data_IF_190863791076
#
_entry.id   IF_190863791076
#
_cell.length_a   1.000
_cell.length_b   1.000
_cell.length_c   1.000
_cell.angle_alpha   90.00
_cell.angle_beta   90.00
_cell.angle_gamma   90.00
#
_symmetry.space_group_name_H-M   'P 1'
#
loop_
_entity.id
_entity.type
_entity.pdbx_description
1 polymer ?
#
# COMPACT_ATOMS: atom_id res chain seq x y z
N UNK A 1 9.03 3.84 10.87
CA UNK A 1 7.78 3.50 11.87
C UNK A 1 6.72 4.04 11.32
N UNK A 2 5.49 3.80 10.73
CA UNK A 2 4.47 4.28 10.11
C UNK A 2 3.94 5.28 10.62
N UNK A 3 3.79 5.09 11.99
CA UNK A 3 3.76 7.24 12.54
C UNK A 3 3.94 7.94 12.25
N UNK A 4 5.54 7.93 11.15
CA UNK A 4 6.39 9.17 10.62
C UNK A 4 5.94 8.75 9.43
N UNK A 5 4.90 8.47 8.47
CA UNK A 5 4.18 8.65 7.36
C UNK A 5 3.17 9.54 7.21
N UNK A 6 2.86 10.40 6.51
CA UNK A 6 2.42 11.80 5.90
C UNK A 6 2.03 12.15 4.80
N UNK A 7 1.60 13.06 4.32
CA UNK A 7 1.10 13.17 2.88
C UNK A 7 2.07 13.36 2.19
N UNK A 8 3.63 14.15 2.63
CA UNK A 8 4.56 14.54 2.16
C UNK A 8 5.77 13.53 2.01
N UNK A 9 5.80 12.07 2.67
CA UNK A 9 6.53 11.11 2.92
C UNK A 9 7.00 10.91 1.63
N UNK A 10 8.01 10.08 1.33
CA UNK A 10 8.50 9.77 0.07
C UNK A 10 7.77 8.35 -0.41
N UNK A 11 7.25 7.83 -1.20
CA UNK A 11 6.55 6.75 -1.80
C UNK A 11 7.50 5.51 -1.28
N UNK A 12 8.23 5.65 -1.03
CA UNK A 12 8.90 4.69 -1.07
C UNK A 12 9.05 4.01 0.89
N UNK A 13 8.71 5.33 1.84
CA UNK A 13 8.67 4.72 2.62
C UNK A 13 7.40 3.94 3.00
N UNK A 14 6.20 4.19 2.31
CA UNK A 14 4.93 3.10 2.49
C UNK A 14 5.07 1.77 1.39
N UNK A 15 6.40 1.89 0.49
CA UNK A 15 7.02 0.50 0.17
C UNK A 15 7.47 -0.22 1.29
N UNK A 16 8.35 0.56 1.47
CA UNK A 16 9.24 -0.49 2.62
C UNK A 16 8.38 -1.07 3.73
N UNK A 17 7.22 0.03 4.16
CA UNK A 17 6.11 -0.46 5.40
C UNK A 17 5.47 -1.34 4.68
N UNK A 18 5.14 -1.28 3.23
CA UNK A 18 4.06 -2.68 2.79
C UNK A 18 4.89 -3.85 3.25
N UNK A 19 6.40 -4.04 2.34
CA UNK A 19 7.29 -5.13 2.51
C UNK A 19 7.02 -5.70 4.22
N UNK A 20 7.19 -4.85 4.91
CA UNK A 20 7.06 -5.59 6.49
C UNK A 20 6.26 -5.81 6.64
N UNK A 21 4.82 -4.91 6.57
CA UNK A 21 3.70 -5.34 6.54
C UNK A 21 3.21 -7.10 5.96
N UNK A 22 3.51 -7.31 4.33
CA UNK A 22 3.75 -9.16 4.05
C UNK A 22 4.14 -9.57 5.07
N UNK A 23 5.97 -9.77 5.50
CA UNK A 23 6.78 -10.44 6.36
C UNK A 23 6.26 -10.79 7.88
N UNK A 24 5.57 -9.01 8.28
CA UNK A 24 4.49 -9.75 9.51
C UNK A 24 3.31 -10.78 9.72
N UNK A 25 3.09 -10.79 8.34
CA UNK A 25 1.02 -11.29 8.09
C UNK A 25 2.24 -12.75 7.89
N UNK A 26 3.06 -13.05 6.89
CA UNK A 26 3.69 -14.41 6.55
C UNK A 26 4.47 -15.14 7.89
N UNK A 27 4.51 -13.91 8.85
CA UNK A 27 5.27 -14.71 9.84
C UNK A 27 3.82 -15.16 10.82
N UNK A 28 2.91 -14.29 11.49
CA UNK A 28 1.64 -14.83 12.09
C UNK A 28 1.15 -15.69 11.45
N UNK A 29 0.92 -16.08 9.83
CA UNK A 29 0.38 -16.94 9.12
C UNK A 29 0.91 -18.60 9.61
N UNK A 30 2.18 -18.46 9.41
CA UNK A 30 3.06 -19.15 9.78
C UNK A 30 2.78 -19.80 11.03
N UNK A 31 2.83 -19.31 12.18
CA UNK A 31 3.15 -19.28 13.88
C UNK A 31 1.50 -20.12 14.39
N UNK A 32 0.88 -19.44 13.42
CA UNK A 32 -0.62 -19.32 13.38
C UNK A 32 -1.15 -20.48 14.96
N UNK A 33 -1.00 -21.63 14.73
CA UNK A 33 -0.70 -22.76 15.29
C UNK A 33 -0.56 -23.05 16.50
N UNK A 34 0.57 -21.92 17.02
CA UNK A 34 0.81 -21.80 18.66
C UNK A 34 -0.07 -20.81 19.33
N UNK A 35 -0.48 -20.34 18.99
CA UNK A 35 -2.10 -18.62 19.30
C UNK A 35 -3.13 -19.46 19.73
N UNK A 36 -3.97 -18.58 20.22
CA UNK A 36 -5.47 -18.86 19.91
C UNK A 36 -5.94 -18.61 18.98
N UNK A 37 -6.71 -19.69 18.13
CA UNK A 37 -7.11 -19.45 16.78
C UNK A 37 -7.62 -18.04 16.75
N UNK A 38 -8.59 -17.53 17.54
CA UNK A 38 -9.86 -16.72 17.30
C UNK A 38 -8.96 -15.30 17.19
N UNK A 39 -8.43 -14.92 18.21
CA UNK A 39 -7.09 -14.34 18.30
C UNK A 39 -6.18 -13.79 17.19
N UNK A 40 -5.44 -14.86 17.00
CA UNK A 40 -4.82 -15.14 15.55
C UNK A 40 -5.50 -14.19 14.21
N UNK A 41 -6.66 -14.78 14.30
CA UNK A 41 -7.63 -14.53 12.99
C UNK A 41 -7.88 -12.92 12.94
N UNK A 42 -8.48 -12.64 14.05
CA UNK A 42 -8.69 -11.04 14.11
C UNK A 42 -7.57 -10.54 14.20
N UNK A 43 -6.06 -10.78 14.37
CA UNK A 43 -4.67 -9.53 14.51
C UNK A 43 -4.89 -9.52 12.99
N UNK A 44 -4.65 -10.60 12.10
CA UNK A 44 -4.49 -10.86 10.84
C UNK A 44 -5.25 -10.02 10.04
N UNK A 45 -6.87 -10.04 10.48
CA UNK A 45 -7.81 -9.70 9.72
C UNK A 45 -7.46 -7.88 9.77
N UNK A 46 -6.98 -7.23 10.57
CA UNK A 46 -6.82 -5.77 11.13
C UNK A 46 -5.32 -5.16 10.40
N UNK A 47 -3.96 -6.36 10.07
CA UNK A 47 -3.26 -6.01 9.55
C UNK A 47 -4.00 -6.47 7.91
N UNK A 48 -4.49 -7.11 7.53
CA UNK A 48 -4.69 -7.45 6.14
C UNK A 48 -5.67 -5.42 5.17
N UNK A 49 -6.47 -5.39 6.76
CA UNK A 49 -6.63 -3.54 6.33
C UNK A 49 -5.86 -2.97 5.71
N UNK A 50 -4.97 -2.69 6.56
CA UNK A 50 -3.59 -1.87 6.49
C UNK A 50 -3.03 -2.37 4.95
N UNK A 51 -2.56 -3.35 4.82
CA UNK A 51 -2.00 -4.17 3.68
C UNK A 51 -2.92 -3.96 2.61
N UNK A 52 -3.89 -3.68 3.02
CA UNK A 52 -4.73 -3.86 1.17
C UNK A 52 -4.57 -2.06 0.68
N UNK A 53 -4.82 -0.96 1.66
CA UNK A 53 -4.29 0.17 1.39
C UNK A 53 -3.21 0.28 0.52
N UNK A 54 -2.34 -0.47 1.66
CA UNK A 54 -0.66 -0.27 1.11
C UNK A 54 -0.61 -1.03 -0.45
N UNK A 55 -1.28 -1.92 -0.82
CA UNK A 55 -1.24 -2.79 -2.12
C UNK A 55 -1.68 -1.56 -3.03
N UNK A 56 -2.74 -1.08 -2.83
CA UNK A 56 -3.71 -0.11 -3.74
C UNK A 56 -2.43 0.78 -4.21
N UNK A 57 -2.31 1.53 -3.00
CA UNK A 57 -0.64 2.56 -3.13
C UNK A 57 0.04 1.88 -4.15
N UNK A 58 0.80 1.28 -3.87
CA UNK A 58 1.79 0.49 -4.57
C UNK A 58 1.35 0.09 -6.18
N UNK A 59 0.62 -0.90 -6.02
CA UNK A 59 -0.01 -0.93 -7.58
C UNK A 59 -0.03 0.45 -8.66
N UNK A 60 -0.89 1.45 -7.63
CA UNK A 60 -1.20 2.65 -8.55
C UNK A 60 0.52 3.08 -8.71
N UNK A 61 1.37 3.07 -7.53
CA UNK A 61 2.69 3.85 -8.40
C UNK A 61 3.40 2.80 -9.70
N UNK A 62 3.32 1.31 -9.36
CA UNK A 62 3.72 0.56 -10.26
C UNK A 62 2.92 0.79 -11.94
N UNK A 63 1.67 1.23 -11.96
CA UNK A 63 0.98 1.14 -13.00
C UNK A 63 1.51 3.04 -13.90
N UNK A 64 1.89 3.91 -13.00
CA UNK A 64 2.50 4.86 -13.30
C UNK A 64 3.89 4.78 -13.87
N UNK A 65 4.62 4.12 -13.15
CA UNK A 65 5.73 3.73 -13.74
C UNK A 65 5.57 2.88 -15.55
N UNK A 66 4.96 2.16 -15.22
CA UNK A 66 4.86 0.95 -16.92
C UNK A 66 4.12 2.26 -17.47
N UNK A 67 3.74 3.10 -17.19
CA UNK A 67 3.16 4.37 -18.59
C UNK A 67 4.20 4.87 -18.84
N UNK A 68 4.55 5.46 -17.34
CA UNK A 68 6.19 6.45 -17.82
C UNK A 68 6.96 6.12 -18.87
N UNK A 69 7.21 4.87 -18.31
CA UNK A 69 8.06 3.59 -19.46
C UNK A 69 7.57 4.00 -21.25
N UNK A 70 6.41 3.23 -21.20
CA UNK A 70 5.64 2.80 -22.46
C UNK A 70 5.75 4.39 -23.04
N UNK A 71 5.85 5.64 -22.48
CA UNK A 71 5.78 6.87 -23.01
C UNK A 71 6.99 7.45 -23.47
N UNK A 72 7.91 6.96 -23.03
CA UNK A 72 9.68 6.73 -23.66
C UNK A 72 9.85 6.24 -24.89
N UNK A 73 8.59 5.36 -24.83
CA UNK A 73 9.42 4.42 -26.09
C UNK A 73 8.29 5.27 -27.46
N UNK A 74 7.43 5.98 -27.15
CA UNK A 74 6.50 6.79 -28.17
C UNK A 74 7.38 7.76 -29.11
N UNK A 75 7.84 7.09 -30.03
CA UNK A 75 8.48 8.26 -31.26
C UNK A 75 7.88 9.46 -31.90
N UNK A 76 8.25 10.56 -31.58
CA UNK A 76 7.13 11.62 -32.04
C UNK A 76 7.26 11.08 -33.99
N UNK A 77 6.47 11.93 -34.71
CA UNK A 77 6.57 11.89 -35.88
C UNK A 77 5.16 11.77 -36.42
N UNK A 78 4.02 11.06 -35.94
CA UNK A 78 2.48 10.71 -36.50
C UNK A 78 1.81 11.43 -36.15
N UNK A 79 0.75 11.68 -36.70
CA UNK A 79 -0.71 12.32 -35.44
C UNK A 79 -1.31 10.81 -34.56
N UNK A 80 -0.93 9.74 -34.74
CA UNK A 80 -1.07 8.27 -33.88
C UNK A 80 -0.11 8.64 -32.76
N UNK A 81 1.07 8.89 -33.43
CA UNK A 81 1.82 9.09 -32.17
C UNK A 81 1.44 9.85 -31.34
N UNK A 82 1.42 11.00 -31.02
CA UNK A 82 0.90 12.46 -30.47
C UNK A 82 -0.90 12.04 -29.69
N UNK A 83 -1.54 11.33 -30.44
CA UNK A 83 -3.19 10.83 -29.52
C UNK A 83 -2.50 9.86 -28.94
N UNK A 84 -1.26 8.99 -28.80
CA UNK A 84 -1.41 7.98 -27.80
C UNK A 84 -0.21 8.62 -27.13
N UNK A 85 0.53 9.48 -27.22
CA UNK A 85 1.24 10.39 -26.33
C UNK A 85 0.22 11.07 -24.95
N UNK A 86 -1.04 12.29 -25.81
CA UNK A 86 -2.12 12.61 -24.88
C UNK A 86 -2.93 11.55 -23.97
N UNK A 87 -3.08 10.65 -24.59
CA UNK A 87 -4.15 9.46 -24.17
C UNK A 87 -2.77 8.67 -22.60
N UNK A 88 -1.68 8.09 -22.94
CA UNK A 88 -0.78 8.11 -21.85
C UNK A 88 -0.56 8.93 -20.82
N UNK A 89 -0.84 10.64 -21.46
CA UNK A 89 -0.54 11.26 -20.39
C UNK A 89 -2.19 11.80 -19.28
N UNK A 90 -2.99 11.32 -20.07
CA UNK A 90 -4.48 11.47 -19.34
C UNK A 90 -4.49 10.30 -17.98
N UNK A 91 -4.45 9.34 -18.55
CA UNK A 91 -4.41 8.04 -17.80
C UNK A 91 -3.31 7.92 -16.68
N UNK A 92 -1.49 9.07 -16.59
CA UNK A 92 -0.64 8.92 -16.17
C UNK A 92 -1.55 10.13 -14.89
N UNK A 93 -2.34 10.96 -15.38
CA UNK A 93 -3.16 12.22 -14.72
C UNK A 93 -4.11 11.40 -13.89
N UNK A 94 -4.61 10.59 -14.27
CA UNK A 94 -6.00 9.49 -13.72
C UNK A 94 -5.09 8.94 -12.51
N UNK A 95 -3.78 8.13 -12.68
CA UNK A 95 -3.74 7.18 -11.73
C UNK A 95 -2.90 8.42 -10.60
N UNK A 96 -2.06 9.09 -11.00
CA UNK A 96 -2.06 10.24 -10.10
C UNK A 96 -2.54 11.10 -8.73
N UNK A 97 -4.13 10.96 -9.54
CA UNK A 97 -4.94 11.62 -8.40
C UNK A 97 -5.60 10.22 -7.67
N UNK A 98 -5.71 8.97 -8.33
CA UNK A 98 -6.51 7.99 -7.63
C UNK A 98 -5.12 7.56 -6.68
N UNK A 99 -3.72 7.31 -6.93
CA UNK A 99 -2.58 7.53 -6.06
C UNK A 99 -2.51 8.56 -4.71
N UNK A 100 -2.83 9.94 -4.77
CA UNK A 100 -3.14 10.64 -3.96
C UNK A 100 -4.25 10.47 -2.95
N UNK A 101 -5.14 9.87 -3.53
CA UNK A 101 -6.44 9.65 -2.76
C UNK A 101 -6.37 8.43 -1.98
N UNK A 102 -5.77 7.51 -2.33
CA UNK A 102 -5.05 6.04 -1.29
C UNK A 102 -4.16 6.58 -0.13
N UNK A 103 -3.15 7.64 -0.78
CA UNK A 103 -2.54 8.22 0.23
C UNK A 103 -3.04 8.83 1.08
N UNK A 104 -4.27 9.56 1.30
CA UNK A 104 -4.66 10.66 2.17
C UNK A 104 -5.25 9.27 3.34
N UNK A 105 -5.87 8.00 2.70
CA UNK A 105 -6.77 7.12 3.22
C UNK A 105 -5.64 6.29 4.23
N UNK A 106 -4.09 6.14 4.35
CA UNK A 106 -2.87 5.88 5.15
C UNK A 106 -3.08 6.13 6.33
N UNK A 107 -3.63 7.06 6.27
CA UNK A 107 -3.52 7.72 8.09
C UNK A 107 -4.64 7.42 9.16
N UNK A 108 -5.54 6.86 8.57
CA UNK A 108 -6.76 6.68 9.02
C UNK A 108 -6.74 4.84 8.78
N UNK A 109 -6.04 4.28 8.20
CA UNK A 109 -6.02 2.69 8.32
C UNK A 109 -4.79 2.63 8.98
N UNK A 110 -3.89 3.13 9.30
CA UNK A 110 -2.96 2.98 10.16
C UNK A 110 -3.18 3.10 11.78
N UNK A 111 -3.96 4.41 11.75
CA UNK A 111 -4.76 4.56 13.05
C UNK A 111 -5.37 3.51 13.51
N UNK A 112 -6.84 3.10 12.58
CA UNK A 112 -7.24 1.54 13.04
C UNK A 112 -6.41 0.74 13.19
N UNK A 113 -5.19 0.48 13.13
CA UNK A 113 -4.19 -1.03 13.33
C UNK A 113 -3.78 -0.60 14.08
N UNK A 114 -3.59 0.81 14.67
CA UNK A 114 -2.28 1.01 15.75
C UNK A 114 -3.49 1.76 17.05
N UNK A 115 -4.54 1.32 16.93
CA UNK A 115 -5.68 2.10 17.85
C UNK A 115 -5.38 0.66 19.05
N UNK A 116 -5.91 1.24 20.36
CA UNK A 116 -5.78 0.41 21.33
C UNK A 116 -6.36 -0.96 21.94
N UNK A 117 -7.04 -1.05 21.29
CA UNK A 117 -7.57 -2.53 21.09
C UNK A 117 -7.17 -3.59 20.44
N UNK A 118 -6.29 -3.11 19.19
CA UNK A 118 -5.62 -3.65 18.55
C UNK A 118 -4.05 -3.95 19.06
N UNK A 119 -3.60 -2.99 19.70
CA UNK A 119 -2.56 -2.91 20.69
C UNK A 119 -2.32 -4.39 21.97
N UNK A 120 -3.78 -3.91 22.49
CA UNK A 120 -3.60 -4.92 23.66
C UNK A 120 -4.17 -6.43 23.06
N UNK A 121 -4.80 -6.36 22.03
CA UNK A 121 -4.47 -8.36 21.64
C UNK A 121 -3.06 -8.39 20.93
N UNK A 122 -2.32 -7.24 20.81
CA UNK A 122 -1.00 -7.81 20.44
C UNK A 122 -0.32 -8.57 21.47
N UNK A 123 -0.32 -7.68 22.77
CA UNK A 123 0.04 -8.23 24.11
C UNK A 123 -0.81 -8.91 24.44
N UNK A 124 -1.55 -9.55 24.33
CA UNK A 124 -2.24 -10.46 24.91
C UNK A 124 -1.85 -11.74 24.50
N UNK A 125 -1.63 -11.98 22.44
CA UNK A 125 -1.31 -12.73 22.02
C UNK A 125 0.42 -13.02 22.19
N UNK A 126 1.30 -12.06 21.91
CA UNK A 126 2.78 -11.99 22.07
C UNK A 126 3.29 -11.40 23.64
N UNK A 127 2.68 -10.58 24.49
CA UNK A 127 3.04 -10.39 25.66
C UNK A 127 3.40 -11.20 26.41
N UNK A 128 5.06 -11.71 26.53
CA UNK A 128 5.28 -12.55 27.49
C UNK A 128 6.84 -11.53 28.00
#
# INVERSE_FOLDING_TARGET
DGKKIHADTPDEELHRLRIECKKLRYSLEFFSSLYDPKQMRQFIRQLKMLQDNLGDFNDLSVQQHMLADLLSHVRPGTVKSRELAAAIGGLMTALFLQHQHVRTRFEKTFAHFTRKKNLALYHELFGR
#
